data_IF_764661778387
#
_entry.id   IF_764661778387
#
_cell.length_a   1.000
_cell.length_b   1.000
_cell.length_c   1.000
_cell.angle_alpha   90.00
_cell.angle_beta   90.00
_cell.angle_gamma   90.00
#
_symmetry.space_group_name_H-M   'P 1'
#
loop_
_entity.id
_entity.type
_entity.pdbx_description
1 polymer ?
#
# COMPACT_ATOMS: atom_id res chain seq x y z
N UNK A 1 34.55 35.23 -17.02
CA UNK A 1 33.68 33.55 -17.95
C UNK A 1 33.26 32.69 -16.75
N UNK A 2 32.00 33.01 -15.68
CA UNK A 2 32.18 31.99 -14.46
C UNK A 2 30.41 31.22 -14.37
N UNK A 3 29.97 31.71 -15.80
CA UNK A 3 28.83 30.76 -16.05
C UNK A 3 28.48 29.61 -16.87
N UNK A 4 29.42 28.76 -16.01
CA UNK A 4 29.39 27.29 -16.26
C UNK A 4 29.40 26.55 -15.73
N UNK A 5 29.79 26.22 -14.50
CA UNK A 5 30.04 25.01 -13.60
C UNK A 5 28.82 24.78 -11.97
N UNK A 6 28.09 26.05 -12.14
CA UNK A 6 27.36 26.00 -11.06
C UNK A 6 25.81 25.29 -11.24
N UNK A 7 25.50 24.94 -12.52
CA UNK A 7 24.74 24.56 -13.25
C UNK A 7 24.33 22.27 -13.09
N UNK A 8 25.75 22.08 -13.59
CA UNK A 8 25.86 20.60 -13.45
C UNK A 8 25.62 19.92 -11.93
N UNK A 9 26.07 20.50 -10.86
CA UNK A 9 26.53 19.91 -9.38
C UNK A 9 24.26 19.89 -9.07
N UNK A 10 23.44 20.36 -9.60
CA UNK A 10 22.20 21.09 -9.31
C UNK A 10 21.27 19.31 -9.96
N UNK A 11 21.55 18.95 -10.85
CA UNK A 11 21.15 18.25 -11.94
C UNK A 11 21.11 16.81 -10.98
N UNK A 12 22.54 16.17 -11.00
CA UNK A 12 22.71 14.69 -10.00
C UNK A 12 21.98 14.50 -8.22
N UNK A 13 21.67 15.65 -7.83
CA UNK A 13 21.27 15.61 -6.95
C UNK A 13 19.64 15.77 -6.94
N UNK A 14 18.72 16.37 -7.73
CA UNK A 14 17.53 16.32 -8.30
C UNK A 14 17.04 14.85 -8.21
N UNK A 15 17.41 14.37 -9.23
CA UNK A 15 17.43 12.50 -9.30
C UNK A 15 17.17 11.61 -8.28
N UNK A 16 18.10 11.96 -7.48
CA UNK A 16 18.13 11.56 -6.15
C UNK A 16 17.17 11.39 -5.39
N UNK A 17 16.45 12.86 -5.47
CA UNK A 17 15.59 13.45 -4.19
C UNK A 17 14.18 12.93 -5.04
N UNK A 18 14.06 12.58 -6.41
CA UNK A 18 12.80 12.24 -7.31
C UNK A 18 12.65 10.56 -7.11
N UNK A 19 13.44 10.09 -6.70
CA UNK A 19 13.71 8.48 -6.60
C UNK A 19 13.70 7.95 -5.00
N UNK A 20 14.01 8.76 -4.05
CA UNK A 20 13.65 8.34 -2.57
C UNK A 20 12.12 8.71 -2.52
N UNK A 21 11.44 9.94 -3.38
CA UNK A 21 9.89 9.92 -2.90
C UNK A 21 9.30 9.31 -3.66
N UNK A 22 9.89 8.38 -4.68
CA UNK A 22 9.05 7.64 -5.79
C UNK A 22 9.05 6.41 -4.88
N UNK A 23 10.25 6.04 -4.40
CA UNK A 23 10.08 4.43 -3.80
C UNK A 23 9.57 4.55 -1.98
N UNK A 24 9.20 5.89 -1.33
CA UNK A 24 8.84 5.90 -0.17
C UNK A 24 7.19 6.29 -0.57
N UNK A 25 6.64 6.63 -1.09
CA UNK A 25 5.29 6.33 -2.13
C UNK A 25 5.10 5.11 -2.26
N UNK A 26 6.00 4.72 -2.93
CA UNK A 26 5.85 2.40 -3.54
C UNK A 26 5.95 1.91 -2.25
N UNK A 27 6.38 2.15 -1.33
CA UNK A 27 6.07 1.49 -0.09
C UNK A 27 5.37 1.75 0.53
N UNK A 28 4.61 2.92 1.15
CA UNK A 28 3.36 3.18 1.28
C UNK A 28 2.19 2.49 0.73
N UNK A 29 2.23 2.66 -0.64
CA UNK A 29 1.17 1.93 -1.53
C UNK A 29 0.88 0.38 -1.28
N UNK A 30 2.11 -0.41 -1.76
CA UNK A 30 2.47 -1.69 -1.55
C UNK A 30 1.88 -2.26 0.03
N UNK A 31 2.26 -1.09 1.09
CA UNK A 31 1.78 -1.70 2.14
C UNK A 31 0.30 -1.83 2.62
N UNK A 32 -0.28 -0.37 2.37
CA UNK A 32 -1.85 -0.41 2.32
C UNK A 32 -2.02 -1.38 1.42
N UNK A 33 -1.79 -1.75 0.44
CA UNK A 33 -2.48 -2.70 -1.15
C UNK A 33 -1.99 -4.23 -0.27
N UNK A 34 -0.73 -4.75 0.44
CA UNK A 34 -0.67 -5.83 1.12
C UNK A 34 -1.65 -6.10 2.47
N UNK A 35 -1.41 -4.89 3.08
CA UNK A 35 -2.57 -4.85 4.25
C UNK A 35 -4.02 -5.68 3.49
N UNK A 36 -4.66 -4.82 3.25
CA UNK A 36 -6.34 -5.01 2.44
C UNK A 36 -6.23 -6.19 1.59
N UNK A 37 -5.40 -6.71 1.13
CA UNK A 37 -5.06 -8.11 0.47
C UNK A 37 -5.59 -9.33 1.67
N UNK A 38 -4.16 -9.34 2.52
CA UNK A 38 -4.54 -10.19 3.76
C UNK A 38 -5.52 -10.17 4.38
N UNK A 39 -6.15 -8.95 4.78
CA UNK A 39 -7.83 -8.71 5.46
C UNK A 39 -8.98 -9.85 4.51
N UNK A 40 -8.46 -9.33 3.30
CA UNK A 40 -9.85 -9.75 2.46
C UNK A 40 -9.49 -11.43 2.45
N UNK A 41 -8.19 -11.92 2.73
CA UNK A 41 -8.03 -13.57 2.18
C UNK A 41 -7.33 -14.15 3.36
N UNK A 42 -7.74 -13.63 4.93
CA UNK A 42 -8.49 -13.53 5.88
C UNK A 42 -9.92 -13.95 6.29
N UNK A 43 -10.29 -13.27 5.78
CA UNK A 43 -12.16 -12.89 5.65
C UNK A 43 -12.59 -14.24 5.06
N UNK A 44 -11.81 -14.60 3.62
CA UNK A 44 -12.50 -15.48 2.91
C UNK A 44 -12.16 -16.94 3.26
N UNK A 45 -11.20 -16.81 3.50
CA UNK A 45 -10.72 -18.58 4.70
C UNK A 45 -11.76 -18.73 5.59
N UNK A 46 -11.86 -17.53 6.62
CA UNK A 46 -13.24 -17.45 7.77
C UNK A 46 -14.06 -18.23 7.60
N UNK A 47 -14.80 -17.39 6.32
CA UNK A 47 -15.98 -17.79 5.44
C UNK A 47 -15.94 -19.39 4.97
N UNK A 48 -14.89 -19.72 4.32
CA UNK A 48 -14.84 -20.56 4.05
C UNK A 48 -14.70 -21.90 5.34
N UNK A 49 -14.04 -22.13 6.37
CA UNK A 49 -14.48 -22.77 6.85
C UNK A 49 -15.52 -22.49 7.94
N UNK A 50 -17.05 -21.93 7.38
CA UNK A 50 -17.96 -21.95 8.11
C UNK A 50 -18.32 -20.81 9.06
N UNK A 51 -17.60 -19.81 9.53
CA UNK A 51 -17.68 -18.68 10.97
C UNK A 51 -18.69 -17.86 9.88
N UNK A 52 -19.72 -17.36 11.02
CA UNK A 52 -20.37 -16.14 10.41
C UNK A 52 -20.07 -14.93 10.02
N UNK A 53 -21.14 -14.05 9.76
CA UNK A 53 -20.43 -13.13 8.59
C UNK A 53 -20.02 -11.88 9.64
N UNK A 54 -20.42 -12.37 11.10
CA UNK A 54 -20.87 -11.10 11.88
C UNK A 54 -19.62 -11.41 12.96
N UNK A 55 -18.97 -12.48 13.57
CA UNK A 55 -17.54 -12.83 14.01
C UNK A 55 -16.53 -12.36 12.75
N UNK A 56 -16.72 -12.22 11.43
CA UNK A 56 -15.91 -12.03 9.92
C UNK A 56 -15.57 -11.01 10.52
N UNK A 57 -16.65 -9.67 10.37
CA UNK A 57 -17.02 -8.66 10.36
C UNK A 57 -16.18 -7.94 11.79
N UNK A 58 -16.89 -8.90 12.84
CA UNK A 58 -15.84 -8.28 14.13
C UNK A 58 -14.35 -8.23 14.03
N UNK A 59 -14.05 -9.24 13.31
CA UNK A 59 -12.05 -9.78 13.31
C UNK A 59 -10.99 -9.25 12.44
N UNK A 60 -12.16 -8.80 11.08
CA UNK A 60 -11.55 -8.49 9.92
C UNK A 60 -11.81 -6.87 9.82
N UNK A 61 -12.59 -6.50 10.48
CA UNK A 61 -12.97 -4.63 10.75
C UNK A 61 -13.68 -4.67 9.02
N UNK A 62 -14.09 -5.87 8.14
CA UNK A 62 -14.77 -5.29 6.84
C UNK A 62 -16.39 -5.59 6.95
N UNK A 63 -17.06 -5.19 6.00
CA UNK A 63 -19.00 -4.81 6.56
C UNK A 63 -19.21 -6.40 5.89
N UNK A 64 -20.51 -6.90 6.64
CA UNK A 64 -21.04 -7.87 6.33
C UNK A 64 -21.52 -8.34 4.96
N UNK A 65 -21.60 -6.85 4.03
CA UNK A 65 -21.46 -7.21 2.51
C UNK A 65 -20.43 -7.27 2.10
N UNK A 66 -19.43 -6.77 2.09
CA UNK A 66 -17.92 -6.80 1.97
C UNK A 66 -17.21 -8.26 2.05
N UNK A 67 -17.86 -8.91 3.11
CA UNK A 67 -17.30 -10.06 3.39
C UNK A 67 -18.30 -11.20 2.47
N UNK A 68 -19.89 -10.94 2.20
CA UNK A 68 -20.87 -12.18 1.19
C UNK A 68 -20.07 -11.83 -0.23
N UNK A 69 -19.48 -10.64 -0.42
CA UNK A 69 -18.74 -10.23 -1.69
C UNK A 69 -17.69 -11.24 -2.30
N UNK A 70 -16.51 -11.52 -0.95
CA UNK A 70 -15.66 -12.37 -0.96
C UNK A 70 -16.28 -13.83 -1.70
#
# INVERSE_FOLDING_TARGET
MVRGLFVLLYIDIDDIIIQNDAIDTAKLEGKAEGLAEGIRQVAANLKRMGMDLKSIANSTGLTEEEISSL
#
